data_IF_008566444102
#
_entry.id   IF_008566444102
#
_cell.length_a   1.000
_cell.length_b   1.000
_cell.length_c   1.000
_cell.angle_alpha   90.00
_cell.angle_beta   90.00
_cell.angle_gamma   90.00
#
_symmetry.space_group_name_H-M   'P 1'
#
loop_
_entity.id
_entity.type
_entity.pdbx_description
1 polymer ?
2 polymer ?
3 polymer ?
#
loop_
_entity_poly.entity_id
_entity_poly.type
_entity_poly.pdbx_seq_one_letter_code
_entity_poly.pdbx_strand_id
2 'polydeoxyribonucleotide' '(DT)(DG)(DT)(DC)(DA)(DA)(DT)(DA)(DG)(DG)(DT)(DG)(DT)(DC)(DA)(DA)(DT)(DA)(DC)' ?
3 'polydeoxyribonucleotide' '(DG)(DT)(DA)(DT)(DT)(DG)(DA)(DC)(DA)(DC)(DC)(DT)(DA)(DT)(DT)(DG)(DA)(DC)(DA)' ?
#
# COMPACT_ATOMS: atom_id res chain seq x y z
N UNK A 3 -22.49 5.72 23.91
CA UNK A 3 -22.25 4.95 25.12
C UNK A 3 -21.38 3.77 24.68
N UNK A 4 -20.31 4.05 23.91
CA UNK A 4 -19.36 3.02 23.46
C UNK A 4 -20.11 1.82 22.89
N UNK A 5 -20.55 1.97 21.69
CA UNK A 5 -21.01 0.78 20.97
C UNK A 5 -19.83 0.22 20.19
N UNK A 6 -19.54 -1.06 20.30
CA UNK A 6 -18.42 -1.62 19.55
C UNK A 6 -18.66 -1.47 18.05
N UNK A 7 -17.59 -1.13 17.33
CA UNK A 7 -17.73 -0.66 15.95
C UNK A 7 -18.40 -1.71 15.05
N UNK A 8 -17.92 -2.94 15.11
CA UNK A 8 -18.49 -3.97 14.24
C UNK A 8 -19.95 -4.24 14.53
N UNK A 9 -20.42 -3.92 15.74
CA UNK A 9 -21.82 -4.08 16.05
C UNK A 9 -22.71 -3.00 15.47
N UNK A 10 -22.15 -1.80 15.26
CA UNK A 10 -22.95 -0.69 14.74
C UNK A 10 -23.25 -0.87 13.25
N UNK A 11 -22.31 -1.45 12.51
CA UNK A 11 -22.48 -1.60 11.07
C UNK A 11 -23.72 -2.42 10.76
N UNK A 12 -24.34 -2.12 9.61
CA UNK A 12 -25.51 -2.86 9.19
C UNK A 12 -25.11 -4.28 8.77
N UNK A 13 -26.11 -5.16 8.72
CA UNK A 13 -25.88 -6.50 8.21
C UNK A 13 -25.39 -6.44 6.76
N UNK A 14 -25.93 -5.51 5.98
CA UNK A 14 -25.51 -5.36 4.59
C UNK A 14 -24.04 -4.98 4.50
N UNK A 15 -23.62 -3.97 5.25
CA UNK A 15 -22.23 -3.53 5.20
C UNK A 15 -21.27 -4.68 5.53
N UNK A 16 -21.61 -5.50 6.52
CA UNK A 16 -20.79 -6.67 6.82
C UNK A 16 -20.77 -7.63 5.65
N UNK A 17 -21.87 -7.71 4.88
CA UNK A 17 -21.91 -8.59 3.72
C UNK A 17 -20.96 -8.12 2.63
N UNK A 18 -21.10 -6.85 2.21
CA UNK A 18 -20.18 -6.27 1.22
C UNK A 18 -18.74 -6.48 1.68
N UNK A 19 -18.49 -6.26 2.97
CA UNK A 19 -17.14 -6.48 3.51
C UNK A 19 -16.71 -7.93 3.32
N UNK A 20 -17.60 -8.88 3.59
CA UNK A 20 -17.25 -10.29 3.45
C UNK A 20 -16.89 -10.63 2.01
N UNK A 21 -17.68 -10.13 1.06
CA UNK A 21 -17.41 -10.40 -0.35
C UNK A 21 -16.00 -9.96 -0.74
N UNK A 22 -15.56 -8.81 -0.25
CA UNK A 22 -14.23 -8.31 -0.57
C UNK A 22 -13.16 -9.05 0.21
N UNK A 23 -13.35 -9.17 1.53
CA UNK A 23 -12.31 -9.77 2.38
C UNK A 23 -12.32 -11.29 2.28
N UNK A 24 -13.42 -11.93 2.66
CA UNK A 24 -13.46 -13.39 2.72
C UNK A 24 -13.46 -13.99 1.32
N UNK A 25 -14.19 -13.38 0.38
CA UNK A 25 -14.43 -13.98 -0.92
C UNK A 25 -13.56 -13.38 -2.03
N UNK A 26 -12.69 -12.42 -1.71
CA UNK A 26 -11.74 -11.92 -2.69
C UNK A 26 -12.32 -11.18 -3.87
N UNK A 27 -13.62 -10.92 -3.87
CA UNK A 27 -14.22 -10.14 -4.95
C UNK A 27 -13.67 -8.72 -4.96
N UNK A 28 -13.59 -8.14 -6.15
CA UNK A 28 -13.11 -6.77 -6.29
C UNK A 28 -14.12 -5.79 -5.69
N UNK A 29 -13.60 -4.69 -5.15
CA UNK A 29 -14.47 -3.67 -4.55
C UNK A 29 -15.37 -3.05 -5.60
N UNK A 30 -14.80 -2.67 -6.75
CA UNK A 30 -15.59 -2.03 -7.80
C UNK A 30 -16.64 -2.99 -8.36
N UNK A 31 -16.29 -4.27 -8.48
CA UNK A 31 -17.27 -5.27 -8.90
C UNK A 31 -18.41 -5.35 -7.91
N UNK A 32 -18.10 -5.42 -6.61
CA UNK A 32 -19.13 -5.43 -5.58
C UNK A 32 -19.95 -4.15 -5.64
N UNK A 33 -19.29 -3.02 -5.92
CA UNK A 33 -20.01 -1.75 -6.01
C UNK A 33 -21.03 -1.76 -7.14
N UNK A 34 -20.60 -2.15 -8.34
CA UNK A 34 -21.54 -2.26 -9.46
C UNK A 34 -22.61 -3.30 -9.18
N UNK A 35 -22.21 -4.46 -8.66
CA UNK A 35 -23.17 -5.52 -8.37
C UNK A 35 -24.22 -5.08 -7.36
N UNK A 36 -23.93 -4.04 -6.57
CA UNK A 36 -24.85 -3.59 -5.53
C UNK A 36 -25.33 -2.15 -5.75
N UNK A 37 -25.03 -1.55 -6.88
CA UNK A 37 -25.54 -0.21 -7.17
C UNK A 37 -25.07 0.86 -6.21
N UNK A 38 -23.81 0.78 -5.77
CA UNK A 38 -23.22 1.76 -4.86
C UNK A 38 -22.03 2.41 -5.55
N UNK A 39 -21.60 3.54 -5.00
CA UNK A 39 -20.33 4.09 -5.43
C UNK A 39 -19.20 3.19 -4.97
N UNK A 40 -18.07 3.26 -5.68
CA UNK A 40 -16.90 2.54 -5.22
C UNK A 40 -16.33 3.16 -3.96
N UNK A 41 -16.55 4.46 -3.75
CA UNK A 41 -16.08 5.14 -2.55
C UNK A 41 -16.76 4.57 -1.31
N UNK A 42 -18.04 4.22 -1.42
CA UNK A 42 -18.73 3.62 -0.29
C UNK A 42 -18.14 2.25 0.06
N UNK A 43 -17.89 1.42 -0.96
CA UNK A 43 -17.35 0.08 -0.70
C UNK A 43 -15.96 0.15 -0.09
N UNK A 44 -15.15 1.12 -0.53
CA UNK A 44 -13.84 1.31 0.10
C UNK A 44 -14.01 1.79 1.54
N UNK A 45 -14.90 2.75 1.76
CA UNK A 45 -15.19 3.21 3.12
C UNK A 45 -15.74 2.08 3.98
N UNK A 47 -15.16 -1.18 3.65
CA UNK A 47 -14.08 -2.12 3.96
C UNK A 47 -13.16 -1.55 5.03
N UNK A 48 -12.82 -0.27 4.92
CA UNK A 48 -11.97 0.35 5.93
C UNK A 48 -12.58 0.24 7.33
N UNK A 49 -13.90 0.43 7.43
CA UNK A 49 -14.57 0.30 8.71
C UNK A 49 -14.28 -1.05 9.35
N UNK A 50 -14.48 -2.13 8.59
CA UNK A 50 -14.26 -3.47 9.12
C UNK A 50 -12.77 -3.72 9.37
N UNK A 51 -11.93 -3.34 8.41
CA UNK A 51 -10.50 -3.55 8.55
C UNK A 51 -9.96 -2.79 9.76
N UNK A 52 -10.32 -1.51 9.86
CA UNK A 52 -9.83 -0.68 10.96
C UNK A 52 -10.25 -1.23 12.31
N UNK A 53 -11.51 -1.65 12.44
CA UNK A 53 -11.99 -2.15 13.72
C UNK A 53 -11.37 -3.50 14.08
N UNK A 54 -11.16 -4.38 13.10
CA UNK A 54 -10.53 -5.66 13.35
C UNK A 54 -9.07 -5.53 13.77
N UNK A 55 -8.46 -4.36 13.58
CA UNK A 55 -7.13 -4.07 14.08
C UNK A 55 -7.17 -3.20 15.33
N UNK A 56 -8.36 -3.00 15.91
CA UNK A 56 -8.55 -2.10 17.04
C UNK A 56 -7.88 -0.76 16.77
N UNK A 57 -8.15 -0.23 15.58
CA UNK A 57 -7.52 0.98 15.07
C UNK A 57 -8.58 2.06 14.96
N UNK A 58 -8.28 3.31 15.33
CA UNK A 58 -9.25 4.39 15.09
C UNK A 58 -9.56 4.52 13.61
N UNK A 59 -10.81 4.89 13.31
CA UNK A 59 -11.29 4.87 11.93
C UNK A 59 -10.49 5.82 11.04
N UNK A 60 -10.03 6.95 11.57
CA UNK A 60 -9.36 7.95 10.75
C UNK A 60 -7.94 7.54 10.36
N UNK A 61 -7.36 6.55 11.02
CA UNK A 61 -5.98 6.17 10.75
C UNK A 61 -5.83 5.61 9.33
N UNK A 62 -4.76 6.02 8.65
CA UNK A 62 -4.48 5.57 7.29
C UNK A 62 -3.33 4.58 7.29
N UNK A 63 -3.52 3.46 6.59
CA UNK A 63 -2.43 2.53 6.38
C UNK A 63 -1.37 3.15 5.48
N UNK A 64 -0.11 2.87 5.78
CA UNK A 64 1.03 3.37 5.01
C UNK A 64 1.98 2.22 4.74
N UNK A 65 2.47 2.16 3.50
CA UNK A 65 3.40 1.13 3.07
C UNK A 65 4.55 1.81 2.34
N UNK A 66 5.65 2.08 3.05
CA UNK A 66 6.80 2.75 2.47
C UNK A 66 8.03 1.85 2.65
N UNK A 67 9.08 2.18 1.90
CA UNK A 67 10.40 1.61 2.12
C UNK A 67 11.29 2.70 2.71
N UNK A 68 12.13 2.31 3.66
CA UNK A 68 12.89 3.29 4.43
C UNK A 68 14.22 2.67 4.82
N UNK A 69 15.22 3.50 5.12
CA UNK A 69 16.44 2.98 5.71
C UNK A 69 16.14 2.37 7.07
N UNK A 70 16.95 1.39 7.51
CA UNK A 70 16.69 0.75 8.81
C UNK A 70 16.67 1.75 9.96
N UNK A 71 17.49 2.78 9.88
CA UNK A 71 17.46 3.87 10.85
C UNK A 71 16.07 4.49 10.91
N UNK A 72 15.58 4.97 9.76
CA UNK A 72 14.25 5.57 9.71
C UNK A 72 13.16 4.52 9.92
N UNK A 73 13.37 3.31 9.40
CA UNK A 73 12.35 2.27 9.50
C UNK A 73 11.99 1.98 10.95
N UNK A 74 12.99 1.74 11.80
CA UNK A 74 12.71 1.38 13.18
C UNK A 74 11.95 2.49 13.92
N UNK A 75 12.26 3.74 13.61
CA UNK A 75 11.56 4.85 14.27
C UNK A 75 10.08 4.85 13.92
N UNK A 76 9.74 4.52 12.67
CA UNK A 76 8.32 4.51 12.29
C UNK A 76 7.62 3.27 12.85
N UNK A 77 8.35 2.17 13.03
CA UNK A 77 7.77 1.02 13.70
C UNK A 77 7.51 1.34 15.17
N UNK A 78 8.42 2.06 15.81
CA UNK A 78 8.17 2.55 17.16
C UNK A 78 7.17 3.70 17.17
N UNK A 80 4.50 3.76 15.43
CA UNK A 80 3.20 3.08 15.54
C UNK A 80 2.95 2.64 16.98
N UNK A 81 3.89 1.88 17.55
CA UNK A 81 3.71 1.34 18.89
C UNK A 81 3.35 2.45 19.89
N UNK A 82 4.03 3.59 19.79
CA UNK A 82 3.69 4.71 20.67
C UNK A 82 2.28 5.20 20.42
N UNK A 83 1.90 5.38 19.15
CA UNK A 83 0.54 5.81 18.82
C UNK A 83 -0.48 4.76 19.22
N UNK A 84 -0.19 3.48 18.94
CA UNK A 84 -1.05 2.40 19.40
C UNK A 84 -1.20 2.44 20.92
N UNK A 85 -0.07 2.54 21.63
CA UNK A 85 -0.12 2.57 23.09
C UNK A 85 -0.91 3.76 23.60
N UNK A 86 -0.69 4.94 23.01
CA UNK A 86 -1.41 6.13 23.43
C UNK A 86 -2.91 5.96 23.29
N UNK A 87 -3.35 5.33 22.19
CA UNK A 87 -4.78 5.16 21.96
C UNK A 87 -5.39 4.24 23.00
N UNK A 88 -4.69 3.15 23.33
CA UNK A 88 -5.19 2.24 24.35
C UNK A 88 -5.33 2.95 25.69
N UNK A 89 -4.32 3.71 26.08
CA UNK A 89 -4.41 4.50 27.30
C UNK A 89 -5.54 5.53 27.20
N UNK A 90 -5.69 6.16 26.04
CA UNK A 90 -6.71 7.19 25.91
C UNK A 90 -8.10 6.62 26.18
N UNK A 91 -8.45 5.51 25.52
CA UNK A 91 -9.72 4.84 25.83
C UNK A 91 -9.77 4.42 27.29
N UNK A 92 -8.61 4.16 27.90
CA UNK A 92 -8.57 3.62 29.26
C UNK A 92 -8.93 4.67 30.30
N UNK A 93 -8.44 5.89 30.15
CA UNK A 93 -8.58 6.90 31.20
C UNK A 93 -9.29 8.19 30.77
N UNK A 94 -9.69 8.33 29.50
CA UNK A 94 -10.33 9.58 29.10
C UNK A 94 -11.71 9.72 29.74
N UNK A 95 -12.46 8.62 29.85
CA UNK A 95 -13.76 8.67 30.51
C UNK A 95 -13.61 8.85 32.01
N UNK A 96 -12.52 8.31 32.58
CA UNK A 96 -12.28 8.46 34.02
C UNK A 96 -11.73 9.83 34.36
N UNK A 97 -10.83 10.37 33.53
CA UNK A 97 -10.25 11.68 33.79
C UNK A 97 -11.27 12.81 33.73
N UNK A 98 -12.53 12.52 33.43
CA UNK A 98 -13.59 13.52 33.40
C UNK A 98 -14.81 13.04 34.16
N UNK B 1 17.86 -9.13 -10.86
CA UNK B 1 16.49 -8.79 -11.25
C UNK B 1 15.47 -9.44 -10.32
N UNK B 2 15.60 -10.75 -10.13
CA UNK B 2 14.61 -11.48 -9.34
C UNK B 2 14.59 -11.02 -7.88
N UNK B 3 15.68 -10.42 -7.39
CA UNK B 3 15.70 -9.81 -6.07
C UNK B 3 15.07 -8.43 -6.04
N UNK B 4 14.21 -8.13 -7.01
CA UNK B 4 13.46 -6.88 -7.05
C UNK B 4 11.95 -7.07 -6.97
N UNK B 5 11.46 -8.27 -7.22
CA UNK B 5 10.02 -8.55 -7.17
C UNK B 5 9.34 -7.97 -5.93
N UNK B 6 9.95 -7.95 -4.74
CA UNK B 6 9.33 -7.21 -3.62
C UNK B 6 9.26 -5.71 -3.81
N UNK B 7 10.12 -5.11 -4.65
CA UNK B 7 10.15 -3.66 -4.79
C UNK B 7 9.32 -3.13 -5.94
N UNK B 8 8.81 -4.00 -6.81
CA UNK B 8 7.98 -3.57 -7.94
C UNK B 8 6.50 -3.56 -7.57
N UNK B 9 6.21 -2.89 -6.46
CA UNK B 9 4.86 -2.89 -5.93
C UNK B 9 3.86 -2.23 -6.87
N UNK B 10 2.62 -2.69 -6.79
CA UNK B 10 1.51 -2.15 -7.59
C UNK B 10 1.79 -2.26 -9.08
N UNK B 11 2.47 -3.34 -9.48
CA UNK B 11 2.69 -3.67 -10.88
C UNK B 11 2.10 -5.06 -11.15
N UNK B 12 2.11 -5.46 -12.41
CA UNK B 12 1.45 -6.68 -12.84
C UNK B 12 2.46 -7.77 -13.17
N UNK B 13 1.98 -9.02 -13.10
CA UNK B 13 2.79 -10.18 -13.47
C UNK B 13 3.40 -10.00 -14.86
N UNK B 14 2.54 -9.81 -15.86
CA UNK B 14 3.00 -9.73 -17.24
C UNK B 14 3.86 -8.50 -17.46
N UNK B 15 3.47 -7.36 -16.88
CA UNK B 15 4.27 -6.16 -17.00
C UNK B 15 5.69 -6.38 -16.51
N UNK B 16 5.83 -7.08 -15.39
CA UNK B 16 7.15 -7.47 -14.89
C UNK B 16 7.74 -8.56 -15.76
N UNK B 17 6.91 -9.54 -16.15
CA UNK B 17 7.38 -10.64 -16.97
C UNK B 17 7.99 -10.16 -18.27
N UNK B 18 7.28 -9.26 -18.97
CA UNK B 18 7.81 -8.70 -20.21
C UNK B 18 9.11 -7.95 -19.93
N UNK B 19 9.12 -7.12 -18.89
CA UNK B 19 10.31 -6.37 -18.54
C UNK B 19 11.52 -7.29 -18.41
N UNK B 20 11.32 -8.49 -17.86
CA UNK B 20 12.41 -9.46 -17.78
C UNK B 20 12.92 -9.83 -19.16
N UNK B 21 12.02 -9.94 -20.14
CA UNK B 21 12.44 -10.34 -21.48
C UNK B 21 13.42 -9.36 -22.10
N UNK B 22 13.36 -8.10 -21.71
CA UNK B 22 14.29 -7.10 -22.23
C UNK B 22 15.54 -6.98 -21.38
N UNK B 23 15.40 -7.06 -20.05
CA UNK B 23 16.53 -6.82 -19.16
C UNK B 23 17.21 -8.10 -18.68
N UNK B 24 16.54 -9.24 -18.70
CA UNK B 24 17.16 -10.53 -18.37
C UNK B 24 17.37 -11.38 -19.62
N UNK B 25 16.28 -11.71 -20.32
CA UNK B 25 16.40 -12.45 -21.58
C UNK B 25 17.05 -11.61 -22.69
N UNK B 26 17.17 -10.30 -22.50
CA UNK B 26 17.84 -9.47 -23.48
C UNK B 26 17.17 -9.43 -24.83
N UNK B 27 15.87 -9.74 -24.90
CA UNK B 27 15.15 -9.67 -26.17
C UNK B 27 15.06 -8.23 -26.66
N UNK B 28 14.49 -8.05 -27.84
CA UNK B 28 14.35 -6.72 -28.43
C UNK B 28 13.06 -6.08 -27.96
N UNK B 29 13.14 -4.79 -27.63
CA UNK B 29 11.98 -4.06 -27.12
C UNK B 29 10.86 -4.02 -28.14
N UNK B 30 11.17 -3.62 -29.37
CA UNK B 30 10.13 -3.48 -30.40
C UNK B 30 9.53 -4.83 -30.79
N UNK B 31 10.26 -5.93 -30.59
CA UNK B 31 9.78 -7.24 -31.02
C UNK B 31 8.84 -7.90 -30.02
N UNK B 32 9.05 -7.69 -28.71
CA UNK B 32 8.07 -8.16 -27.74
C UNK B 32 6.76 -7.41 -27.91
N UNK B 33 6.83 -6.11 -28.22
CA UNK B 33 5.62 -5.35 -28.51
C UNK B 33 4.82 -6.02 -29.63
N UNK B 34 5.51 -6.50 -30.66
CA UNK B 34 4.82 -7.22 -31.72
C UNK B 34 4.27 -8.56 -31.23
N UNK B 35 5.03 -9.26 -30.38
CA UNK B 35 4.57 -10.54 -29.85
C UNK B 35 3.40 -10.36 -28.89
N UNK B 36 3.66 -9.72 -27.75
CA UNK B 36 2.64 -9.63 -26.69
C UNK B 36 1.43 -8.80 -27.09
N UNK B 37 1.40 -8.22 -28.28
CA UNK B 37 0.25 -7.46 -28.74
C UNK B 37 0.22 -6.01 -28.32
N UNK B 38 1.36 -5.45 -27.94
CA UNK B 38 1.44 -4.11 -27.40
C UNK B 38 2.12 -3.16 -28.37
N UNK B 39 1.86 -1.87 -28.21
CA UNK B 39 2.67 -0.89 -28.91
C UNK B 39 4.07 -0.86 -28.32
N UNK B 40 4.98 -0.16 -28.99
CA UNK B 40 6.35 -0.10 -28.50
C UNK B 40 6.52 0.92 -27.38
N UNK B 41 5.82 2.05 -27.47
CA UNK B 41 5.90 3.05 -26.41
C UNK B 41 5.42 2.49 -25.08
N UNK B 42 4.48 1.56 -25.12
CA UNK B 42 4.06 0.84 -23.92
C UNK B 42 5.26 0.11 -23.32
N UNK B 43 5.79 -0.88 -24.04
CA UNK B 43 6.84 -1.73 -23.49
C UNK B 43 8.04 -0.91 -23.03
N UNK B 44 8.28 0.24 -23.68
CA UNK B 44 9.35 1.12 -23.24
C UNK B 44 9.07 1.67 -21.85
N UNK B 45 7.84 2.18 -21.64
CA UNK B 45 7.47 2.70 -20.33
C UNK B 45 7.55 1.62 -19.27
N UNK B 47 9.56 -0.89 -19.25
CA UNK B 47 10.99 -1.07 -18.97
C UNK B 47 11.49 0.06 -18.09
N UNK B 48 11.22 1.31 -18.48
CA UNK B 48 11.68 2.45 -17.69
C UNK B 48 11.13 2.39 -16.27
N UNK B 49 9.90 1.91 -16.11
CA UNK B 49 9.34 1.74 -14.77
C UNK B 49 10.16 0.79 -13.94
N UNK B 50 10.23 -0.48 -14.36
CA UNK B 50 10.91 -1.50 -13.56
C UNK B 50 12.37 -1.15 -13.32
N UNK B 51 12.98 -0.41 -14.24
CA UNK B 51 14.37 0.03 -14.04
C UNK B 51 14.42 1.14 -12.99
N UNK B 52 13.59 2.17 -13.16
CA UNK B 52 13.57 3.27 -12.21
C UNK B 52 13.22 2.81 -10.82
N UNK B 53 12.51 1.69 -10.69
CA UNK B 53 12.29 1.08 -9.39
C UNK B 53 13.62 0.71 -8.74
N UNK B 54 14.44 -0.07 -9.46
CA UNK B 54 15.73 -0.51 -8.94
C UNK B 54 16.58 0.66 -8.46
N UNK B 55 16.85 1.60 -9.36
CA UNK B 55 17.77 2.70 -9.10
C UNK B 55 17.16 3.82 -8.25
N UNK B 56 16.09 3.55 -7.53
CA UNK B 56 15.50 4.53 -6.62
C UNK B 56 15.30 4.00 -5.20
N UNK B 57 15.45 2.70 -4.97
CA UNK B 57 15.34 2.12 -3.64
C UNK B 57 16.56 1.24 -3.40
N UNK B 58 17.51 1.65 -2.55
CA UNK B 58 18.63 0.76 -2.21
C UNK B 58 18.12 -0.51 -1.56
N UNK B 59 18.71 -1.65 -1.94
CA UNK B 59 18.20 -2.94 -1.46
C UNK B 59 18.42 -3.17 0.02
N UNK B 60 19.23 -2.34 0.68
CA UNK B 60 19.41 -2.42 2.12
C UNK B 60 18.22 -1.85 2.89
N UNK B 61 17.30 -1.18 2.20
CA UNK B 61 16.14 -0.59 2.84
C UNK B 61 15.13 -1.67 3.23
N UNK B 62 14.15 -1.29 4.03
CA UNK B 62 13.18 -2.21 4.60
C UNK B 62 11.76 -1.80 4.23
N UNK B 63 10.93 -2.79 3.92
CA UNK B 63 9.52 -2.56 3.70
C UNK B 63 8.82 -2.30 5.03
N UNK B 64 8.21 -1.12 5.16
CA UNK B 64 7.47 -0.75 6.36
C UNK B 64 5.98 -0.72 6.01
N UNK B 65 5.18 -1.47 6.74
CA UNK B 65 3.73 -1.46 6.62
C UNK B 65 3.14 -1.18 7.99
N UNK B 66 2.32 -0.13 8.09
CA UNK B 66 2.08 0.50 9.38
C UNK B 66 0.79 1.32 9.29
N UNK B 67 0.08 1.41 10.42
CA UNK B 67 -1.21 2.10 10.53
C UNK B 67 -1.06 3.30 11.44
N UNK B 68 -1.20 4.50 10.88
CA UNK B 68 -0.88 5.73 11.60
C UNK B 68 -2.00 6.76 11.52
N UNK B 69 -2.06 7.66 12.50
CA UNK B 69 -2.94 8.82 12.36
C UNK B 69 -2.56 9.63 11.14
N UNK B 70 -3.51 10.41 10.59
CA UNK B 70 -3.24 11.07 9.30
C UNK B 70 -2.01 11.96 9.27
N UNK B 71 -1.84 12.83 10.26
CA UNK B 71 -0.69 13.74 10.25
C UNK B 71 0.63 12.97 10.27
N UNK B 72 0.80 12.04 11.21
CA UNK B 72 2.01 11.21 11.22
C UNK B 72 2.12 10.39 9.95
N UNK B 73 0.98 9.90 9.43
CA UNK B 73 1.02 9.09 8.21
C UNK B 73 1.65 9.86 7.06
N UNK B 74 1.25 11.11 6.86
CA UNK B 74 1.87 11.94 5.84
C UNK B 74 3.34 12.17 6.15
N UNK B 75 3.67 12.34 7.42
CA UNK B 75 5.07 12.56 7.81
C UNK B 75 5.94 11.38 7.40
N UNK B 76 5.44 10.15 7.59
CA UNK B 76 6.17 8.97 7.14
C UNK B 76 6.23 8.92 5.62
N UNK B 77 5.14 9.34 4.95
CA UNK B 77 5.17 9.42 3.49
C UNK B 77 6.12 10.51 3.03
N UNK B 78 6.18 11.63 3.74
CA UNK B 78 7.16 12.67 3.42
C UNK B 78 8.57 12.19 3.70
N UNK B 80 9.76 9.16 3.35
CA UNK B 80 10.18 8.38 2.20
C UNK B 80 10.58 9.27 1.03
N UNK B 81 9.84 10.36 0.82
CA UNK B 81 10.17 11.29 -0.26
C UNK B 81 11.57 11.87 -0.08
N UNK B 82 11.87 12.36 1.13
CA UNK B 82 13.21 12.86 1.42
C UNK B 82 14.26 11.79 1.22
N UNK B 83 14.03 10.60 1.78
CA UNK B 83 15.00 9.52 1.68
C UNK B 83 15.17 9.07 0.24
N UNK B 84 14.09 8.97 -0.52
CA UNK B 84 14.19 8.66 -1.94
C UNK B 84 14.90 9.77 -2.70
N UNK B 85 14.72 11.02 -2.28
CA UNK B 85 15.30 12.15 -3.00
C UNK B 85 16.81 12.22 -2.79
N UNK B 86 17.26 12.17 -1.53
CA UNK B 86 18.70 12.24 -1.25
C UNK B 86 19.43 11.04 -1.86
N UNK B 87 18.72 9.91 -2.04
CA UNK B 87 19.32 8.78 -2.74
C UNK B 87 19.54 9.12 -4.21
N UNK B 88 18.69 9.97 -4.79
CA UNK B 88 18.78 10.28 -6.21
C UNK B 88 20.08 11.01 -6.52
N UNK B 89 20.44 12.01 -5.71
CA UNK B 89 21.67 12.76 -5.98
C UNK B 89 22.90 11.88 -5.82
N UNK B 90 22.88 10.95 -4.86
CA UNK B 90 24.01 10.05 -4.68
C UNK B 90 24.13 9.05 -5.82
N UNK B 91 23.04 8.75 -6.52
CA UNK B 91 23.10 7.98 -7.76
C UNK B 91 23.39 8.85 -8.97
N UNK B 92 22.90 10.09 -8.97
CA UNK B 92 23.17 10.99 -10.09
C UNK B 92 24.61 11.49 -10.04
N UNK B 93 25.05 11.99 -8.90
CA UNK B 93 26.42 12.47 -8.73
C UNK B 93 27.36 11.29 -8.48
#
# INVERSE_FOLDING_TARGET
FDDLRPRLGRLTEETIDIAREVLVEGKSQSDVARERGLSRQRVSSXVKSVVSAANEIPREWQRVEVWLPPNLAEKVRQXEADAKADVARKNQLTDAAL
FDDLRPRLGRLTEETIDIAREVLVEGKSQSDVARERGLSRQRVSSXVKSVVSAANEIPREWQRVEVWLPPNLAEKVRQXEADAKADVARKNQLTDAAL
#
